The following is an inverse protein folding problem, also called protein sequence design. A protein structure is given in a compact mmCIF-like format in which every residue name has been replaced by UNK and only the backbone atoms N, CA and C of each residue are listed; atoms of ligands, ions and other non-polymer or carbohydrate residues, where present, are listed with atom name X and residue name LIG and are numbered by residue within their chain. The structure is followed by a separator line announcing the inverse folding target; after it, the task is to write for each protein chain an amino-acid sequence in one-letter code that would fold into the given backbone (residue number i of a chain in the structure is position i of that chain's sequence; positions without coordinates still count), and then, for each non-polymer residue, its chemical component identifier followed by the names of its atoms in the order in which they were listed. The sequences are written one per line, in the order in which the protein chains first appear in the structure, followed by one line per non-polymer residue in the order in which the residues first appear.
data_IF_892561289512
#
_entry.id   IF_892561289512
#
_cell.length_a   1.000
_cell.length_b   1.000
_cell.length_c   1.000
_cell.angle_alpha   90.00
_cell.angle_beta   90.00
_cell.angle_gamma   90.00
#
_symmetry.space_group_name_H-M   'P 1'
#
loop_
_entity.id
_entity.type
_entity.pdbx_description
1 polymer ?
#
# COMPACT_ATOMS: atom_id res chain seq x y z
N UNK A 1 16.56 29.24 -21.10
CA UNK A 1 15.10 28.64 -20.13
C UNK A 1 14.87 27.16 -20.97
N UNK A 2 14.17 26.59 -20.08
CA UNK A 2 13.74 25.25 -20.30
C UNK A 2 12.57 25.20 -21.68
N UNK A 3 12.56 24.36 -22.38
CA UNK A 3 11.93 24.83 -23.98
C UNK A 3 9.84 24.16 -23.01
N UNK A 4 10.32 23.56 -21.96
CA UNK A 4 8.73 23.58 -21.66
C UNK A 4 8.02 24.47 -20.63
N UNK A 5 8.70 25.81 -20.42
CA UNK A 5 8.58 27.42 -20.17
C UNK A 5 6.68 27.50 -20.45
N UNK A 6 6.72 27.28 -21.24
CA UNK A 6 5.51 28.13 -22.09
C UNK A 6 4.14 27.37 -21.23
N UNK A 7 3.95 25.74 -21.22
CA UNK A 7 2.88 24.86 -19.98
C UNK A 7 3.23 25.16 -18.83
N UNK A 8 3.87 25.53 -17.87
CA UNK A 8 4.13 26.12 -16.50
C UNK A 8 3.46 27.73 -16.34
N UNK A 9 4.20 28.28 -17.39
CA UNK A 9 3.40 29.37 -17.55
C UNK A 9 1.79 29.85 -17.58
N UNK A 10 1.53 29.23 -18.75
CA UNK A 10 -0.06 28.70 -19.01
C UNK A 10 -0.72 27.81 -17.87
N UNK A 11 -0.55 26.99 -17.14
CA UNK A 11 -0.65 26.30 -15.79
C UNK A 11 -0.85 27.61 -14.56
N UNK A 12 0.27 28.49 -14.54
CA UNK A 12 0.07 29.56 -13.20
C UNK A 12 -1.14 30.20 -13.41
N UNK A 13 -1.01 30.86 -14.98
CA UNK A 13 -2.02 31.80 -15.48
C UNK A 13 -3.69 31.08 -15.74
N UNK A 14 -3.85 29.86 -15.22
CA UNK A 14 -5.21 29.54 -15.63
C UNK A 14 -6.07 29.71 -13.99
N UNK A 15 -7.57 30.56 -14.00
CA UNK A 15 -8.08 30.19 -13.32
C UNK A 15 -8.89 28.36 -12.82
N UNK A 16 -9.01 28.60 -12.11
CA UNK A 16 -9.31 27.22 -10.90
C UNK A 16 -8.42 26.17 -10.30
N UNK A 17 -8.45 24.88 -9.86
CA UNK A 17 -7.96 24.28 -9.26
C UNK A 17 -7.65 22.96 -9.61
N UNK A 18 -8.15 22.62 -11.32
CA UNK A 18 -7.75 21.42 -11.69
C UNK A 18 -8.31 21.79 -12.92
N UNK A 19 -7.43 21.22 -13.72
CA UNK A 19 -7.27 21.32 -15.30
C UNK A 19 -6.99 19.82 -15.91
N UNK A 20 -7.78 19.25 -17.38
CA UNK A 20 -7.53 18.42 -18.14
C UNK A 20 -6.68 18.50 -19.05
N UNK A 21 -6.13 18.30 -20.16
CA UNK A 21 -5.37 18.79 -21.09
C UNK A 21 -5.38 17.43 -22.06
N UNK A 22 -5.56 17.21 -23.30
CA UNK A 22 -5.20 16.49 -24.45
C UNK A 22 -3.40 16.76 -24.81
N UNK A 23 -2.70 15.59 -25.21
CA UNK A 23 -1.28 15.97 -25.68
C UNK A 23 -1.11 16.90 -26.79
N UNK A 24 -2.35 17.18 -27.48
CA UNK A 24 -2.32 17.95 -28.86
C UNK A 24 -2.20 19.92 -28.15
N UNK A 25 -3.10 19.59 -27.13
CA UNK A 25 -3.27 21.21 -26.39
C UNK A 25 -2.00 21.46 -25.70
N UNK A 26 -1.14 20.43 -25.52
CA UNK A 26 0.10 21.13 -24.42
C UNK A 26 1.07 21.04 -25.69
N UNK A 27 0.97 20.40 -26.78
CA UNK A 27 2.02 20.61 -28.00
C UNK A 27 1.64 21.98 -28.64
N UNK A 28 0.61 22.30 -29.01
CA UNK A 28 -0.09 23.87 -28.88
C UNK A 28 0.58 24.62 -27.63
N UNK A 29 0.32 24.78 -26.75
CA UNK A 29 0.73 25.58 -25.66
C UNK A 29 2.73 25.66 -25.69
N UNK A 30 3.24 24.72 -26.19
CA UNK A 30 4.61 24.35 -26.22
C UNK A 30 5.01 24.89 -27.74
N UNK A 31 4.70 24.78 -28.22
CA UNK A 31 4.83 25.23 -29.68
C UNK A 31 5.57 24.26 -30.48
N UNK A 32 5.78 22.88 -30.16
CA UNK A 32 6.22 21.77 -30.73
C UNK A 32 5.76 20.54 -30.55
N UNK A 33 6.13 19.54 -31.10
CA UNK A 33 5.61 17.79 -30.89
C UNK A 33 6.21 17.38 -29.43
N UNK A 34 5.40 17.05 -28.75
CA UNK A 34 6.15 16.32 -27.59
C UNK A 34 6.86 14.82 -28.29
N UNK A 35 7.72 14.71 -27.43
CA UNK A 35 8.82 13.49 -27.67
C UNK A 35 8.21 12.40 -27.79
N UNK A 36 8.00 11.14 -28.35
CA UNK A 36 7.96 9.80 -28.79
C UNK A 36 7.70 9.40 -27.12
N UNK A 37 9.19 9.90 -26.29
CA UNK A 37 8.74 9.41 -24.51
C UNK A 37 7.99 10.09 -24.10
N UNK A 38 6.78 10.92 -24.00
CA UNK A 38 5.75 11.36 -23.81
C UNK A 38 4.73 10.66 -23.82
N UNK A 39 4.85 9.98 -25.10
CA UNK A 39 3.54 8.85 -25.09
C UNK A 39 3.62 7.55 -24.82
N UNK A 40 5.31 6.98 -24.63
CA UNK A 40 5.43 5.62 -24.13
C UNK A 40 6.11 5.23 -23.16
N UNK A 41 6.20 6.63 -22.17
CA UNK A 41 6.75 6.30 -20.73
C UNK A 41 6.24 7.29 -19.64
N UNK A 42 4.91 6.63 -18.79
CA UNK A 42 4.72 7.41 -17.92
C UNK A 42 5.64 7.91 -16.66
N UNK A 43 6.69 7.86 -16.52
CA UNK A 43 7.87 8.76 -15.79
C UNK A 43 7.99 10.23 -16.47
N UNK A 44 7.63 10.24 -17.65
CA UNK A 44 7.66 11.80 -18.06
C UNK A 44 6.96 12.09 -17.70
N UNK A 45 5.96 11.82 -17.67
CA UNK A 45 4.85 13.29 -16.30
C UNK A 45 4.87 13.54 -15.09
N UNK A 46 5.40 12.55 -14.62
CA UNK A 46 5.98 12.48 -13.22
C UNK A 46 6.32 13.77 -12.61
N UNK A 47 5.70 13.36 -11.25
CA UNK A 47 5.92 14.76 -10.28
C UNK A 47 7.44 15.06 -9.88
N UNK A 48 8.38 14.29 -10.35
CA UNK A 48 9.62 14.61 -10.69
C UNK A 48 10.77 15.51 -9.99
N UNK A 49 11.51 15.62 -9.24
CA UNK A 49 12.56 17.05 -9.28
C UNK A 49 13.81 16.43 -9.57
N UNK A 50 14.26 14.79 -9.67
CA UNK A 50 15.61 14.39 -9.26
C UNK A 50 16.35 14.60 -10.17
N UNK A 51 16.22 14.76 -11.56
CA UNK A 51 17.11 15.10 -12.38
C UNK A 51 16.83 16.78 -13.06
N UNK A 52 17.60 17.51 -13.47
CA UNK A 52 17.48 18.84 -14.32
C UNK A 52 16.89 18.49 -15.65
N UNK A 53 16.15 19.53 -16.52
CA UNK A 53 15.72 19.58 -17.34
C UNK A 53 14.25 18.58 -17.82
N UNK A 54 13.74 17.78 -16.28
CA UNK A 54 12.77 17.03 -16.25
C UNK A 54 11.25 17.77 -16.55
N UNK A 55 10.12 17.65 -17.39
CA UNK A 55 9.28 18.52 -17.53
C UNK A 55 8.27 18.65 -15.93
N UNK A 56 8.51 17.97 -15.12
CA UNK A 56 7.92 18.04 -13.84
C UNK A 56 8.50 18.67 -12.84
N UNK A 57 9.67 19.27 -13.07
CA UNK A 57 10.03 20.27 -12.25
C UNK A 57 9.26 21.48 -12.30
N UNK A 58 8.74 21.85 -13.95
CA UNK A 58 8.18 23.17 -14.37
C UNK A 58 6.79 23.51 -13.59
N UNK A 59 6.01 22.35 -13.95
CA UNK A 59 4.55 22.79 -13.14
C UNK A 59 4.31 22.21 -11.93
N UNK A 60 5.54 22.28 -10.82
CA UNK A 60 5.57 21.77 -10.19
C UNK A 60 5.96 23.52 -9.17
N UNK A 61 6.83 23.88 -10.09
CA UNK A 61 7.47 25.30 -9.72
C UNK A 61 6.07 26.38 -10.30
N UNK A 62 5.53 26.22 -10.78
CA UNK A 62 3.97 26.99 -11.07
C UNK A 62 2.75 26.95 -9.83
N UNK A 63 2.94 25.47 -8.77
CA UNK A 63 1.82 25.42 -7.96
C UNK A 63 1.16 23.87 -8.23
N UNK A 64 1.86 23.09 -9.40
CA UNK A 64 1.07 22.46 -9.58
C UNK A 64 0.80 20.81 -9.77
N UNK A 65 0.28 19.78 -9.88
CA UNK A 65 0.91 18.37 -9.68
C UNK A 65 0.05 17.87 -10.78
N UNK A 66 0.70 17.08 -11.99
CA UNK A 66 0.11 15.74 -12.28
C UNK A 66 -0.79 14.85 -11.25
N UNK A 67 -2.10 14.78 -11.68
CA UNK A 67 -2.88 13.75 -10.85
C UNK A 67 -3.64 13.05 -11.38
N UNK A 68 -3.80 13.02 -13.05
CA UNK A 68 -4.13 11.85 -13.53
C UNK A 68 -3.46 11.76 -14.87
N UNK A 69 -3.48 10.32 -15.87
CA UNK A 69 -2.90 10.46 -16.88
C UNK A 69 -3.66 9.27 -17.29
N UNK A 70 -3.84 9.57 -18.94
CA UNK A 70 -4.63 8.59 -19.64
C UNK A 70 -3.09 7.98 -20.85
N UNK A 71 -2.51 7.21 -21.26
CA UNK A 71 -1.53 7.36 -22.52
C UNK A 71 -2.25 7.09 -23.67
N UNK A 72 -3.55 6.28 -23.60
CA UNK A 72 -4.24 5.75 -24.50
C UNK A 72 -4.88 6.76 -25.45
N UNK A 73 -5.58 7.20 -24.82
CA UNK A 73 -6.64 8.94 -25.08
C UNK A 73 -5.88 9.92 -25.48
N UNK A 74 -4.74 10.02 -24.72
CA UNK A 74 -3.55 11.40 -24.68
C UNK A 74 -4.01 12.14 -23.80
N UNK A 75 -4.18 12.23 -22.89
CA UNK A 75 -4.93 13.44 -21.57
C UNK A 75 -3.89 13.08 -20.48
N UNK A 76 -3.88 14.36 -19.91
CA UNK A 76 -3.06 14.29 -18.75
C UNK A 76 -3.90 15.42 -18.02
N UNK A 77 -4.21 15.20 -16.70
CA UNK A 77 -4.45 16.04 -15.55
C UNK A 77 -3.59 16.50 -14.37
N UNK A 78 -4.07 18.18 -14.25
CA UNK A 78 -3.13 18.63 -13.05
C UNK A 78 -3.91 18.82 -12.36
N UNK A 79 -3.90 19.12 -10.95
CA UNK A 79 -4.09 19.82 -9.68
C UNK A 79 -3.30 20.89 -8.81
N UNK A 80 -4.09 22.16 -8.36
CA UNK A 80 -3.05 22.95 -7.69
C UNK A 80 -3.06 22.18 -6.47
N UNK A 81 -1.49 22.53 -5.92
CA UNK A 81 -1.31 22.12 -4.72
C UNK A 81 -1.15 22.59 -3.19
N UNK A 82 -1.72 23.64 -3.20
CA UNK A 82 -2.55 24.24 -2.27
C UNK A 82 -4.04 24.20 -1.77
N UNK A 83 -4.70 23.59 -3.33
CA UNK A 83 -6.08 23.68 -3.55
C UNK A 83 -6.10 21.69 -2.81
N UNK A 84 -5.10 20.92 -2.50
CA UNK A 84 -4.82 19.65 -2.72
C UNK A 84 -4.54 19.56 -1.04
N UNK A 85 -3.93 20.93 -0.51
CA UNK A 85 -4.15 20.77 0.76
C UNK A 85 -5.03 21.61 1.53
N UNK A 86 -5.69 22.51 1.32
CA UNK A 86 -6.94 22.87 1.63
C UNK A 86 -7.95 21.89 1.59
N UNK A 87 -7.98 21.12 0.69
CA UNK A 87 -8.72 19.96 0.59
C UNK A 87 -8.82 18.71 1.86
N UNK A 88 -7.14 18.65 2.05
CA UNK A 88 -6.92 17.84 3.56
C UNK A 88 -7.36 18.86 5.36
N UNK A 89 -6.84 19.71 4.70
CA UNK A 89 -6.97 20.57 6.45
C UNK A 89 -8.62 20.59 6.54
N UNK A 90 -9.37 20.65 5.44
CA UNK A 90 -10.97 20.65 5.24
C UNK A 90 -11.51 19.45 5.91
N UNK A 91 -10.73 18.34 5.96
CA UNK A 91 -10.90 16.85 7.00
C UNK A 91 -10.45 17.29 8.21
N UNK A 92 -9.88 18.04 8.94
CA UNK A 92 -9.34 18.58 9.92
C UNK A 92 -10.74 18.74 11.19
N UNK A 93 -11.06 17.44 12.09
CA UNK A 93 -11.92 17.11 12.70
C UNK A 93 -11.98 18.41 13.83
N UNK A 94 -13.67 19.51 13.62
CA UNK A 94 -14.00 20.60 14.18
C UNK A 94 -14.67 20.41 15.64
N UNK A 95 -15.71 19.01 15.32
CA UNK A 95 -16.76 18.69 16.54
C UNK A 95 -16.00 17.65 17.58
N UNK A 96 -17.31 17.59 18.47
CA UNK A 96 -16.75 15.96 19.15
C UNK A 96 -17.71 15.66 18.91
N UNK A 97 -18.42 14.58 18.34
CA UNK A 97 -19.89 14.07 17.91
C UNK A 97 -19.50 12.49 19.02
N UNK A 98 -20.69 11.96 19.29
CA UNK A 98 -20.56 10.99 19.94
C UNK A 98 -21.00 9.42 18.88
N UNK A 99 -19.76 8.39 19.11
CA UNK A 99 -19.27 7.33 18.41
C UNK A 99 -21.06 6.64 18.06
N UNK A 100 -21.34 6.77 19.11
CA UNK A 100 -23.01 6.41 19.05
C UNK A 100 -23.81 6.84 17.73
N UNK A 101 -23.27 8.65 18.23
CA UNK A 101 -24.68 9.13 16.86
C UNK A 101 -23.54 9.24 15.36
N UNK A 102 -22.75 8.99 15.20
CA UNK A 102 -21.60 9.14 14.02
C UNK A 102 -21.90 7.43 13.06
N UNK A 103 -21.97 6.42 14.11
CA UNK A 103 -22.20 5.04 13.33
C UNK A 103 -23.74 5.20 13.03
N UNK A 104 -24.53 5.63 13.65
CA UNK A 104 -26.10 5.76 12.44
C UNK A 104 -25.98 6.84 11.54
N UNK A 105 -25.72 7.67 11.78
CA UNK A 105 -25.10 8.72 10.98
C UNK A 105 -24.99 8.12 9.25
N UNK A 106 -23.19 7.00 9.95
CA UNK A 106 -22.70 6.09 8.81
C UNK A 106 -23.39 4.58 8.75
N UNK A 107 -25.12 4.83 9.01
CA UNK A 107 -25.78 3.47 8.46
C UNK A 107 -25.24 2.23 9.29
N UNK A 108 -24.94 2.35 10.77
CA UNK A 108 -24.14 1.07 11.62
C UNK A 108 -25.39 0.69 12.62
N UNK A 109 -25.36 -0.48 12.96
CA UNK A 109 -26.03 -1.21 14.06
C UNK A 109 -25.24 -0.64 14.75
N UNK A 110 -26.46 0.23 16.11
CA UNK A 110 -26.12 0.25 17.25
C UNK A 110 -27.07 -0.59 18.68
N UNK A 111 -27.27 -1.18 17.98
CA UNK A 111 -28.39 -2.17 19.09
C UNK A 111 -28.05 -2.76 20.03
N UNK A 112 -26.71 -3.32 20.18
CA UNK A 112 -26.26 -3.41 21.19
C UNK A 112 -25.14 -3.00 22.11
N UNK A 113 -25.13 -1.30 21.86
CA UNK A 113 -24.77 -0.34 22.87
C UNK A 113 -25.46 -0.56 24.15
N UNK A 114 -27.13 -0.92 23.84
CA UNK A 114 -27.83 -0.68 24.78
C UNK A 114 -27.81 -2.19 25.88
N UNK A 115 -27.12 -2.79 25.87
CA UNK A 115 -26.92 -4.15 26.62
C UNK A 115 -25.31 -4.50 27.25
N UNK A 116 -25.23 -4.81 27.95
CA UNK A 116 -24.81 -5.08 29.13
C UNK A 116 -24.05 -6.37 28.23
N UNK A 117 -22.71 -7.31 28.81
CA UNK A 117 -22.28 -8.75 28.42
C UNK A 117 -22.98 -9.62 28.86
N UNK A 118 -23.95 -9.07 29.45
CA UNK A 118 -24.70 -10.13 30.16
C UNK A 118 -26.30 -10.17 29.59
N UNK A 119 -26.94 -9.11 28.68
CA UNK A 119 -27.89 -8.59 28.17
C UNK A 119 -28.48 -8.13 28.69
N UNK A 120 -28.07 -7.24 29.92
CA UNK A 120 -29.47 -6.47 30.94
C UNK A 120 -29.47 -5.29 30.36
N UNK A 121 -30.62 -4.03 30.34
CA UNK A 121 -30.30 -2.66 29.56
C UNK A 121 -29.28 -1.66 30.35
N UNK A 122 -28.63 -0.85 29.12
CA UNK A 122 -27.38 -0.16 30.18
C UNK A 122 -27.90 1.60 29.70
N UNK A 123 -28.43 1.97 30.77
CA UNK A 123 -28.86 3.37 30.85
C UNK A 123 -28.36 4.66 30.09
N UNK A 124 -26.54 4.90 30.30
CA UNK A 124 -26.19 5.61 29.32
C UNK A 124 -25.68 4.86 27.98
N UNK A 125 -26.35 4.31 27.48
CA UNK A 125 -25.35 3.56 25.84
C UNK A 125 -25.42 4.50 25.01
N UNK A 126 -25.06 5.36 25.43
CA UNK A 126 -24.57 6.12 24.17
C UNK A 126 -22.74 6.39 24.58
N UNK A 127 -22.72 6.25 25.28
CA UNK A 127 -21.23 6.11 25.88
C UNK A 127 -20.73 4.74 26.17
N UNK A 128 -21.48 3.29 26.22
CA UNK A 128 -21.15 2.23 26.65
C UNK A 128 -19.31 2.00 26.66
N UNK A 129 -18.56 1.93 27.78
CA UNK A 129 -17.89 1.08 28.01
C UNK A 129 -17.23 0.16 26.48
N UNK A 130 -17.78 -0.95 26.48
CA UNK A 130 -17.52 -1.96 25.59
C UNK A 130 -17.30 -1.31 24.51
N UNK A 131 -17.64 -0.04 23.92
CA UNK A 131 -17.75 -0.02 22.03
C UNK A 131 -17.14 1.63 22.24
N UNK A 132 -17.24 2.46 23.31
CA UNK A 132 -16.88 3.64 23.11
C UNK A 132 -15.01 4.36 22.99
N UNK A 133 -14.52 2.65 22.90
CA UNK A 133 -13.02 3.30 22.88
C UNK A 133 -12.47 2.17 21.58
N UNK A 134 -13.23 1.87 20.86
CA UNK A 134 -13.04 0.31 19.56
C UNK A 134 -12.76 1.47 18.71
N UNK A 135 -11.87 0.76 17.74
CA UNK A 135 -11.17 1.50 16.21
C UNK A 135 -11.79 1.46 15.49
N UNK A 136 -12.55 0.09 14.92
CA UNK A 136 -13.18 -0.06 13.85
C UNK A 136 -14.62 -0.67 14.26
N UNK A 137 -15.70 -0.06 13.93
CA UNK A 137 -16.69 -1.08 13.68
C UNK A 137 -18.00 -1.98 12.67
N UNK A 138 -18.64 -2.49 12.71
CA UNK A 138 -19.79 -3.47 11.56
C UNK A 138 -19.04 -4.28 11.41
N UNK A 139 -19.23 -5.05 10.30
CA UNK A 139 -18.91 -6.99 9.90
C UNK A 139 -18.70 -6.50 8.56
N UNK A 140 -17.91 -7.72 8.08
CA UNK A 140 -18.13 -8.37 6.55
C UNK A 140 -19.68 -8.27 5.98
N UNK A 141 -20.65 -8.23 6.24
CA UNK A 141 -22.10 -8.04 5.84
C UNK A 141 -22.84 -6.43 6.06
N UNK A 142 -22.18 -5.87 6.92
CA UNK A 142 -22.42 -4.59 7.03
C UNK A 142 -21.32 -3.51 6.37
N UNK A 143 -20.57 -3.77 5.96
CA UNK A 143 -19.53 -3.00 5.50
C UNK A 143 -18.54 -2.83 6.79
N UNK A 144 -17.63 -1.75 7.15
CA UNK A 144 -16.82 -1.57 8.45
C UNK A 144 -16.93 0.32 8.07
N UNK A 145 -17.15 0.46 9.42
CA UNK A 145 -16.25 2.02 9.98
C UNK A 145 -15.02 1.82 10.89
N UNK A 146 -14.00 2.75 10.02
CA UNK A 146 -12.69 2.89 10.49
C UNK A 146 -12.62 4.39 11.56
N UNK A 147 -12.01 4.16 12.90
CA UNK A 147 -11.77 5.13 13.03
C UNK A 147 -9.46 5.65 13.08
N UNK A 148 -9.79 6.54 11.85
CA UNK A 148 -8.62 6.98 11.89
C UNK A 148 -7.98 8.31 12.46
N UNK A 149 -6.89 8.54 13.10
CA UNK A 149 -6.30 9.93 13.43
C UNK A 149 -5.77 10.75 11.99
N UNK A 150 -6.12 11.99 12.12
CA UNK A 150 -5.92 13.03 11.25
C UNK A 150 -4.41 13.11 10.93
N UNK A 151 -3.60 13.43 11.39
CA UNK A 151 -1.98 13.45 11.78
C UNK A 151 -1.58 12.47 10.88
N UNK A 152 -2.58 10.91 10.82
CA UNK A 152 -1.62 10.08 9.60
C UNK A 152 -2.74 10.16 8.40
N UNK A 153 -3.40 10.94 7.67
CA UNK A 153 -3.77 11.41 6.27
C UNK A 153 -3.01 12.26 5.81
N UNK A 154 -2.46 11.57 4.98
CA UNK A 154 -1.69 12.96 3.53
C UNK A 154 -1.80 12.65 2.05
N UNK A 155 -1.03 13.75 1.41
CA UNK A 155 -1.66 13.42 0.05
C UNK A 155 -0.38 13.07 -0.97
N UNK A 156 -1.42 11.99 -1.47
CA UNK A 156 -0.45 11.31 -2.11
C UNK A 156 0.31 11.95 -4.06
N UNK A 157 0.90 11.20 -4.47
CA UNK A 157 1.58 11.81 -5.55
C UNK A 157 0.69 12.11 -6.47
N UNK A 158 -0.25 11.60 -6.81
CA UNK A 158 -1.32 11.95 -7.70
C UNK A 158 -2.88 12.94 -6.60
N UNK A 159 -2.34 13.22 -6.12
CA UNK A 159 -3.80 14.67 -5.24
C UNK A 159 -4.26 13.56 -4.25
N UNK A 160 -4.73 12.74 -4.14
CA UNK A 160 -6.03 11.88 -3.61
C UNK A 160 -5.45 11.73 -1.93
N UNK A 161 -6.27 12.42 -1.25
CA UNK A 161 -6.33 12.03 -0.02
C UNK A 161 -6.26 10.59 0.77
N UNK A 162 -4.89 10.19 1.37
CA UNK A 162 -4.95 9.53 2.06
C UNK A 162 -4.41 8.63 3.24
N UNK A 163 -4.66 7.52 4.05
CA UNK A 163 -4.14 6.62 5.06
C UNK A 163 -3.31 5.80 4.16
N UNK A 164 -1.91 6.16 4.63
CA UNK A 164 -1.02 5.07 4.18
C UNK A 164 0.35 4.92 4.97
N UNK A 165 -0.15 3.78 5.86
CA UNK A 165 0.77 3.53 7.34
C UNK A 165 0.53 1.73 7.22
N UNK A 166 0.82 1.56 8.89
CA UNK A 166 1.08 0.42 9.15
C UNK A 166 -0.31 0.05 10.71
N UNK A 167 -1.00 -0.36 10.60
CA UNK A 167 -1.93 -0.99 12.54
C UNK A 167 -1.06 -1.60 12.41
N UNK A 168 -0.75 -3.16 12.01
CA UNK A 168 -0.23 -4.33 12.59
C UNK A 168 1.21 -4.26 13.23
N UNK A 169 1.60 -2.84 12.80
CA UNK A 169 3.15 -2.66 13.57
C UNK A 169 2.95 -1.98 15.25
N UNK A 170 1.36 -1.36 14.88
CA UNK A 170 1.02 -0.86 16.12
C UNK A 170 0.93 -2.17 17.25
N UNK A 171 -0.22 -3.11 16.66
CA UNK A 171 -0.58 -4.35 17.24
C UNK A 171 0.85 -5.30 18.19
N UNK A 172 1.79 -5.23 17.01
CA UNK A 172 2.74 -6.13 17.08
C UNK A 172 3.54 -5.86 18.39
N UNK A 173 4.12 -4.07 18.12
CA UNK A 173 4.50 -3.62 19.56
C UNK A 173 3.90 -3.47 20.71
N UNK A 174 2.11 -3.47 20.89
CA UNK A 174 1.46 -3.77 21.76
C UNK A 174 1.49 -5.14 22.47
N UNK A 175 1.39 -6.19 21.63
CA UNK A 175 1.64 -7.77 21.79
C UNK A 175 3.02 -7.51 22.30
N UNK A 176 4.09 -7.23 22.25
CA UNK A 176 5.72 -7.37 23.07
C UNK A 176 4.62 -6.77 24.41
N UNK A 177 4.17 -5.59 24.66
CA UNK A 177 4.33 -4.78 26.31
C UNK A 177 3.71 -5.32 26.66
N UNK A 178 2.19 -6.32 26.40
CA UNK A 178 1.46 -7.03 27.10
C UNK A 178 1.93 -8.44 27.77
N UNK A 179 2.83 -9.38 27.14
CA UNK A 179 3.84 -10.13 27.29
C UNK A 179 5.39 -9.54 28.35
N UNK A 180 5.41 -8.51 28.43
CA UNK A 180 6.74 -8.15 29.20
C UNK A 180 5.97 -8.31 30.60
N UNK A 181 6.67 -9.49 31.59
CA UNK A 181 6.11 -10.06 32.76
C UNK A 181 7.17 -8.63 33.56
N UNK A 182 8.37 -7.99 33.47
CA UNK A 182 8.58 -6.51 33.73
C UNK A 182 8.33 -5.57 33.62
N UNK A 183 6.83 -5.32 32.84
CA UNK A 183 5.90 -4.17 32.82
C UNK A 183 4.84 -4.03 34.15
N UNK A 184 3.87 -2.94 34.71
CA UNK A 184 3.28 -2.87 35.13
C UNK A 184 1.82 -3.56 34.88
N UNK A 185 1.80 -4.53 35.99
CA UNK A 185 0.38 -5.24 35.49
C UNK A 185 -0.94 -4.39 35.27
N UNK A 186 -0.79 -2.77 35.29
CA UNK A 186 -2.48 -1.93 34.50
C UNK A 186 -1.78 -2.08 33.37
N UNK A 187 -0.30 -1.58 33.23
CA UNK A 187 0.34 -1.58 31.84
C UNK A 187 0.06 -2.44 30.69
N UNK A 188 0.14 -3.41 31.02
CA UNK A 188 -0.11 -5.16 30.70
C UNK A 188 -1.56 -5.28 30.16
N UNK A 189 -2.38 -4.52 30.93
CA UNK A 189 -3.73 -4.69 30.88
C UNK A 189 -4.10 -3.72 29.63
N UNK A 190 -4.21 -2.63 29.50
CA UNK A 190 -4.04 -2.04 28.72
C UNK A 190 -3.33 -2.22 27.51
N UNK A 191 -2.25 -2.52 27.51
CA UNK A 191 -1.65 -2.73 25.89
C UNK A 191 -2.59 -4.10 25.24
N UNK A 192 -2.72 -5.47 26.23
CA UNK A 192 -3.46 -6.23 25.85
C UNK A 192 -5.07 -5.71 25.33
N UNK A 193 -5.54 -5.02 26.10
CA UNK A 193 -6.78 -3.85 24.96
C UNK A 193 -6.81 -3.13 24.36
N UNK A 194 -5.48 -2.70 24.22
CA UNK A 194 -5.16 -1.45 23.07
C UNK A 194 -4.92 -2.54 21.82
N UNK A 195 -3.99 -3.85 21.95
CA UNK A 195 -3.73 -4.96 20.89
C UNK A 195 -4.94 -5.48 20.30
N UNK A 196 -6.40 -6.14 21.40
CA UNK A 196 -7.25 -6.28 20.56
C UNK A 196 -7.98 -5.18 19.59
N UNK A 197 -7.94 -4.43 20.17
CA UNK A 197 -8.56 -2.93 19.04
C UNK A 197 -7.77 -2.68 17.73
N UNK A 198 -6.42 -2.77 18.33
CA UNK A 198 -5.25 -2.73 16.70
C UNK A 198 -5.33 -3.69 15.98
N UNK A 199 -5.88 -5.09 16.01
CA UNK A 199 -6.38 -6.25 15.55
C UNK A 199 -7.42 -6.38 14.88
N UNK A 200 -8.74 -5.61 15.50
CA UNK A 200 -9.54 -5.78 14.60
C UNK A 200 -10.14 -4.60 14.09
N UNK A 201 -9.23 -3.68 13.85
CA UNK A 201 -8.63 -2.72 12.79
C UNK A 201 -7.73 -3.28 11.54
N UNK A 202 -6.92 -3.99 11.75
CA UNK A 202 -5.78 -4.51 11.22
C UNK A 202 -6.83 -5.32 10.53
N UNK A 203 -7.75 -6.37 11.14
CA UNK A 203 -8.26 -7.78 9.93
C UNK A 203 -9.72 -6.30 9.02
N UNK A 204 -10.01 -5.31 9.72
CA UNK A 204 -11.41 -4.70 9.08
C UNK A 204 -10.53 -4.17 7.66
N UNK A 205 -9.85 -3.78 7.98
CA UNK A 205 -8.72 -3.16 6.40
C UNK A 205 -8.51 -4.33 5.64
N UNK A 206 -7.84 -5.51 5.99
CA UNK A 206 -7.68 -6.78 5.21
C UNK A 206 -8.97 -7.80 4.88
N UNK A 207 -10.03 -7.27 5.40
CA UNK A 207 -11.48 -7.60 5.01
C UNK A 207 -12.08 -6.61 3.78
N UNK A 208 -11.73 -5.25 4.03
CA UNK A 208 -12.43 -4.18 2.68
C UNK A 208 -11.45 -4.25 2.06
N UNK A 209 -10.01 -4.91 2.12
CA UNK A 209 -9.12 -4.88 0.64
C UNK A 209 -9.38 -6.26 0.23
N UNK A 210 -10.06 -7.46 0.62
CA UNK A 210 -10.02 -8.99 -0.19
C UNK A 210 -11.12 -8.36 -0.72
N UNK A 211 -12.06 -7.64 -0.17
CA UNK A 211 -13.83 -7.76 -1.07
C UNK A 211 -14.01 -6.63 -1.66
N UNK A 212 -13.06 -5.46 -1.77
CA UNK A 212 -13.55 -4.15 -2.38
C UNK A 212 -14.70 -3.48 -1.28
N UNK A 213 -14.68 -3.50 -0.35
CA UNK A 213 -15.29 -2.99 0.07
C UNK A 213 -15.29 -1.31 0.78
N UNK A 214 -16.56 -0.71 0.53
CA UNK A 214 -16.41 0.50 0.87
C UNK A 214 -16.29 0.22 2.21
N UNK A 215 -15.60 1.49 2.81
CA UNK A 215 -15.39 2.01 4.40
C UNK A 215 -16.09 3.62 4.88
N UNK A 216 -16.44 3.50 6.01
CA UNK A 216 -16.84 4.74 5.88
C UNK A 216 -15.68 5.04 7.49
N UNK A 217 -14.81 6.56 6.97
CA UNK A 217 -14.39 6.87 7.99
C UNK A 217 -14.30 7.58 9.20
N UNK A 218 -14.53 7.86 10.53
CA UNK A 218 -14.39 8.01 11.60
C UNK A 218 -13.12 9.18 12.16
N UNK A 219 -13.04 9.98 11.54
CA UNK A 219 -11.50 11.13 11.66
C UNK A 219 -11.28 12.07 13.26
N UNK A 220 -10.29 11.19 13.65
CA UNK A 220 -10.05 11.57 15.57
C UNK A 220 -8.83 12.94 15.38
N UNK A 221 -8.98 13.76 16.32
CA UNK A 221 -8.01 14.25 16.58
C UNK A 221 -8.03 14.84 18.62
N UNK A 222 -6.79 15.05 18.81
CA UNK A 222 -6.74 14.68 20.22
C UNK A 222 -4.76 13.98 20.53
N UNK A 223 -4.98 13.88 21.87
CA UNK A 223 -3.78 13.19 22.04
C UNK A 223 -3.07 12.08 21.91
N UNK A 224 -2.50 11.89 20.91
CA UNK A 224 -2.29 10.34 19.89
C UNK A 224 -1.05 10.26 20.95
N UNK A 225 -1.01 9.10 21.91
CA UNK A 225 0.01 8.61 22.18
C UNK A 225 1.42 8.21 21.17
N UNK A 226 2.63 8.45 21.22
CA UNK A 226 3.87 7.65 20.63
C UNK A 226 3.89 6.49 21.22
N UNK A 227 4.41 5.61 19.90
CA UNK A 227 5.10 4.07 19.94
C UNK A 227 6.07 3.78 21.32
N UNK A 228 6.63 4.49 21.82
CA UNK A 228 7.18 4.77 23.21
C UNK A 228 6.62 5.04 24.36
N UNK A 229 5.05 4.97 23.94
CA UNK A 229 4.19 5.57 25.42
C UNK A 229 3.04 4.48 25.34
N UNK A 230 3.29 3.95 24.29
CA UNK A 230 2.13 2.70 24.75
C UNK A 230 1.89 1.31 26.06
N UNK A 231 0.84 1.42 26.33
CA UNK A 231 0.71 0.93 27.53
C UNK A 231 0.84 1.77 28.75
N UNK A 232 1.67 3.01 28.62
CA UNK A 232 1.71 3.71 29.71
C UNK A 232 0.50 4.70 30.20
N UNK A 233 -0.06 5.10 28.86
CA UNK A 233 -1.59 5.72 29.35
C UNK A 233 -2.39 5.65 27.87
N UNK A 234 -3.71 5.75 27.60
CA UNK A 234 -4.73 5.90 26.79
C UNK A 234 -4.14 7.08 25.89
N UNK A 235 -4.10 6.90 24.91
CA UNK A 235 -4.21 8.24 23.89
C UNK A 235 -6.16 8.84 24.06
N UNK A 236 -6.05 9.91 23.86
CA UNK A 236 -7.60 11.04 24.29
C UNK A 236 -7.61 11.88 22.74
N UNK A 237 -9.21 11.17 22.36
CA UNK A 237 -9.72 11.99 21.28
C UNK A 237 -10.58 12.90 22.20
N UNK A 238 -9.83 14.33 21.59
CA UNK A 238 -10.72 15.46 21.66
C UNK A 238 -12.07 15.96 20.85
N UNK A 239 -11.76 15.58 19.37
CA UNK A 239 -12.62 16.50 18.17
C UNK A 239 -12.32 15.36 17.40
N UNK A 240 -14.00 15.03 17.40
CA UNK A 240 -13.79 13.85 16.12
C UNK A 240 -15.24 14.23 15.07
N UNK A 241 -15.28 13.37 13.90
CA UNK A 241 -16.59 13.47 12.76
C UNK A 241 -16.27 12.83 12.00
N UNK A 242 -17.48 11.73 11.25
CA UNK A 242 -17.72 11.05 10.43
C UNK A 242 -17.36 12.15 9.01
N UNK A 243 -16.30 11.57 8.09
CA UNK A 243 -16.29 11.46 6.68
C UNK A 243 -17.70 11.37 6.16
N UNK A 244 -17.85 12.36 5.21
CA UNK A 244 -19.15 11.83 4.34
C UNK A 244 -18.81 11.29 2.73
N UNK A 245 -17.36 10.57 2.70
CA UNK A 245 -17.13 10.02 1.68
C UNK A 245 -16.74 8.62 1.92
N UNK A 246 -16.15 8.24 0.89
CA UNK A 246 -16.51 6.08 1.18
C UNK A 246 -15.50 6.44 1.03
N UNK A 247 -14.24 5.29 1.38
CA UNK A 247 -12.90 5.14 1.54
C UNK A 247 -12.58 3.95 1.18
N UNK A 248 -11.72 3.65 0.45
CA UNK A 248 -11.31 1.87 -0.06
C UNK A 248 -9.89 1.58 -0.34
N UNK A 249 -9.43 0.35 0.49
CA UNK A 249 -8.43 0.05 0.53
C UNK A 249 -7.83 -0.54 -0.62
N UNK A 250 -6.91 0.37 -0.89
CA UNK A 250 -6.11 -0.01 -2.49
C UNK A 250 -5.00 -0.88 -2.47
N UNK A 251 -4.33 -0.97 -1.53
CA UNK A 251 -3.16 -2.08 -1.11
C UNK A 251 -3.29 -2.47 0.06
N UNK A 252 -2.91 -3.68 0.46
CA UNK A 252 -2.78 -4.29 1.68
C UNK A 252 -1.62 -5.52 1.86
N UNK A 253 -0.30 -5.34 1.95
CA UNK A 253 0.36 -6.71 2.42
C UNK A 253 -0.06 -7.54 3.52
N UNK A 254 -0.76 -8.82 3.17
CA UNK A 254 -0.76 -9.62 4.84
C UNK A 254 -0.02 -10.05 5.29
N UNK A 255 1.17 -9.54 5.28
CA UNK A 255 2.22 -9.99 5.82
C UNK A 255 2.74 -9.41 6.65
N UNK A 256 2.87 -8.02 6.36
CA UNK A 256 3.54 -6.99 7.43
C UNK A 256 2.22 -6.15 7.47
N UNK A 257 1.54 -5.75 7.15
CA UNK A 257 0.03 -5.19 7.52
C UNK A 257 0.45 -3.72 7.25
N UNK A 258 1.11 -3.55 5.57
CA UNK A 258 1.43 -1.89 5.15
C UNK A 258 0.04 -1.76 4.42
N UNK A 259 -0.60 -0.82 4.82
CA UNK A 259 -2.08 -0.44 4.05
C UNK A 259 -2.00 0.82 3.12
N UNK A 260 -2.75 1.07 1.91
CA UNK A 260 -3.04 2.31 1.44
C UNK A 260 -4.89 2.63 1.11
N UNK A 261 -5.57 3.12 2.39
CA UNK A 261 -6.89 3.78 1.68
C UNK A 261 -6.72 4.85 1.91
N UNK A 262 -8.02 4.99 0.00
CA UNK A 262 -8.13 6.39 -0.11
C UNK A 262 -8.95 6.70 -0.12
N UNK A 263 -9.36 7.97 -0.46
CA UNK A 263 -10.55 8.74 -0.07
C UNK A 263 -11.06 8.92 -1.79
N UNK A 264 -12.89 8.77 -1.69
CA UNK A 264 -13.40 8.83 -2.64
C UNK A 264 -12.80 8.15 -4.43
N UNK A 265 -11.83 7.51 -4.19
CA UNK A 265 -11.73 6.58 -5.20
C UNK A 265 -11.51 5.57 -5.18
N UNK A 266 -12.85 4.80 -5.88
CA UNK A 266 -12.94 3.43 -5.93
C UNK A 266 -11.52 3.05 -6.55
N UNK A 267 -11.42 1.94 -6.29
CA UNK A 267 -10.07 0.87 -6.77
C UNK A 267 -10.52 0.42 -7.95
N UNK A 268 -10.32 0.79 -9.45
CA UNK A 268 -10.67 0.53 -10.51
C UNK A 268 -10.43 -1.20 -11.02
N UNK A 269 -10.90 -1.98 -9.99
CA UNK A 269 -11.80 -3.17 -9.75
C UNK A 269 -11.77 -4.03 -8.59
N UNK A 270 -12.79 -3.55 -7.72
CA UNK A 270 -13.46 -4.10 -6.45
C UNK A 270 -14.08 -5.46 -6.87
N UNK A 271 -13.56 -6.07 -7.66
CA UNK A 271 -14.16 -7.40 -7.82
C UNK A 271 -13.08 -8.67 -6.96
N UNK A 272 -14.41 -8.90 -5.99
CA UNK A 272 -14.08 -9.50 -4.96
C UNK A 272 -13.36 -11.15 -4.72
N UNK A 273 -12.60 -11.67 -4.18
CA UNK A 273 -11.38 -12.90 -3.89
C UNK A 273 -12.44 -14.13 -3.95
N UNK A 274 -12.71 -14.68 -4.77
CA UNK A 274 -13.12 -16.32 -4.92
C UNK A 274 -12.88 -16.80 -5.65
N UNK A 275 -12.58 -18.48 -5.64
CA UNK A 275 -12.53 -19.84 -6.73
C UNK A 275 -13.59 -20.58 -7.40
N UNK A 276 -13.83 -20.45 -8.72
CA UNK A 276 -14.76 -21.81 -9.25
C UNK A 276 -16.13 -20.92 -9.43
N UNK A 277 -16.88 -21.23 -10.44
CA UNK A 277 -16.38 -21.87 -11.95
C UNK A 277 -17.31 -20.86 -13.12
N UNK A 278 -17.98 -21.93 -14.20
CA UNK A 278 -17.94 -21.32 -15.24
C UNK A 278 -19.52 -21.71 -15.76
N UNK A 279 -20.01 -20.87 -16.93
CA UNK A 279 -19.81 -20.18 -18.16
C UNK A 279 -20.82 -19.09 -18.05
N UNK A 280 -21.16 -18.24 -18.79
CA UNK A 280 -21.02 -17.61 -20.47
C UNK A 280 -21.15 -16.48 -20.73
N UNK A 281 -22.11 -15.79 -21.15
CA UNK A 281 -21.75 -13.90 -22.38
C UNK A 281 -23.50 -13.96 -23.16
N UNK A 282 -23.51 -12.90 -23.02
CA UNK A 282 -23.65 -12.18 -24.43
C UNK A 282 -23.79 -10.52 -24.71
N UNK A 283 -23.19 -9.71 -25.77
CA UNK A 283 -23.66 -8.29 -25.92
C UNK A 283 -23.13 -7.09 -25.18
N UNK A 284 -22.10 -6.98 -25.19
CA UNK A 284 -20.93 -5.72 -25.40
C UNK A 284 -20.77 -4.68 -24.43
N UNK A 285 -19.80 -4.19 -24.55
CA UNK A 285 -18.52 -4.38 -24.33
C UNK A 285 -17.60 -3.63 -23.18
N UNK A 286 -16.97 -4.56 -22.62
CA UNK A 286 -16.14 -4.14 -21.76
C UNK A 286 -14.36 -4.32 -21.61
N UNK A 287 -13.95 -4.41 -23.00
CA UNK A 287 -12.62 -5.18 -22.96
C UNK A 287 -11.13 -4.54 -22.43
N UNK A 288 -11.07 -3.39 -22.55
CA UNK A 288 -9.73 -2.93 -22.84
C UNK A 288 -9.15 -2.85 -20.91
N UNK A 289 -10.61 -2.60 -20.23
CA UNK A 289 -10.40 -2.33 -18.58
C UNK A 289 -10.00 -3.87 -18.38
N UNK A 290 -10.91 -4.59 -18.20
CA UNK A 290 -11.16 -6.08 -17.85
C UNK A 290 -9.46 -6.91 -18.89
N UNK A 291 -8.65 -6.36 -19.69
CA UNK A 291 -7.66 -6.77 -20.79
C UNK A 291 -6.65 -6.76 -19.65
N UNK A 292 -6.31 -5.65 -19.11
CA UNK A 292 -5.48 -4.89 -18.14
C UNK A 292 -4.97 -5.61 -16.89
N UNK A 293 -6.27 -6.00 -16.31
CA UNK A 293 -6.27 -6.94 -15.33
C UNK A 293 -6.19 -8.00 -15.17
N UNK A 294 -6.74 -8.59 -16.25
CA UNK A 294 -6.32 -9.71 -17.18
C UNK A 294 -4.84 -10.13 -17.33
N UNK A 295 -4.05 -9.13 -18.34
CA UNK A 295 -2.31 -9.07 -18.36
C UNK A 295 -1.95 -9.26 -17.15
N UNK A 296 -2.23 -8.32 -16.08
CA UNK A 296 -1.77 -8.25 -14.63
C UNK A 296 -1.98 -9.64 -13.78
N UNK A 297 -2.64 -10.50 -13.86
CA UNK A 297 -3.18 -11.91 -13.25
C UNK A 297 -2.17 -12.95 -14.03
N UNK A 298 -2.62 -12.78 -15.31
CA UNK A 298 -1.57 -13.67 -16.35
C UNK A 298 -0.30 -13.14 -16.49
N UNK A 299 -0.07 -11.87 -16.04
CA UNK A 299 1.54 -11.97 -16.01
C UNK A 299 2.20 -12.35 -15.04
N UNK A 300 1.76 -12.28 -13.49
CA UNK A 300 2.55 -12.74 -12.10
C UNK A 300 2.16 -14.62 -12.63
N UNK A 301 1.12 -15.09 -12.96
CA UNK A 301 1.08 -16.35 -13.32
C UNK A 301 1.79 -16.67 -14.37
N UNK A 302 2.10 -16.34 -15.56
CA UNK A 302 2.88 -16.32 -16.70
C UNK A 302 4.79 -16.44 -15.56
N UNK A 303 4.54 -15.26 -15.23
CA UNK A 303 6.24 -14.77 -14.97
C UNK A 303 6.49 -16.39 -13.61
N UNK A 304 5.53 -16.38 -13.37
CA UNK A 304 5.64 -17.49 -12.20
C UNK A 304 5.73 -18.74 -13.10
N UNK A 305 5.21 -18.84 -13.88
CA UNK A 305 5.63 -20.50 -14.93
C UNK A 305 6.49 -19.87 -15.87
N UNK A 306 6.84 -19.09 -16.36
CA UNK A 306 8.33 -18.87 -16.66
C UNK A 306 9.77 -19.29 -15.91
N UNK A 307 9.71 -18.81 -14.83
CA UNK A 307 10.15 -19.31 -13.53
C UNK A 307 10.00 -20.90 -13.41
N UNK A 308 9.07 -21.67 -13.37
CA UNK A 308 9.24 -22.92 -13.01
C UNK A 308 9.75 -23.18 -13.97
N UNK A 309 9.73 -23.22 -15.43
CA UNK A 309 10.08 -24.06 -16.81
C UNK A 309 11.73 -23.44 -16.96
N UNK A 310 12.03 -22.34 -16.57
CA UNK A 310 13.47 -21.41 -16.58
C UNK A 310 14.19 -22.12 -15.70
N UNK A 311 13.84 -22.66 -14.49
CA UNK A 311 14.64 -22.69 -12.88
C UNK A 311 14.36 -24.38 -12.92
N UNK A 312 14.21 -25.05 -13.98
CA UNK A 312 13.41 -26.57 -13.94
C UNK A 312 13.31 -26.99 -12.94
N UNK A 313 11.81 -26.10 -12.24
CA UNK A 313 10.90 -26.15 -11.08
C UNK A 313 11.86 -26.89 -9.74
N UNK A 314 13.17 -26.32 -9.99
CA UNK A 314 14.13 -25.85 -8.26
C UNK A 314 14.45 -25.03 -8.01
N UNK A 315 14.13 -24.64 -6.96
CA UNK A 315 14.72 -23.77 -5.80
C UNK A 315 16.24 -23.38 -6.36
N UNK A 316 16.95 -21.76 -6.81
CA UNK A 316 17.93 -21.68 -7.24
C UNK A 316 19.08 -21.61 -6.16
N UNK A 317 18.15 -21.24 -4.90
CA UNK A 317 19.34 -21.74 -3.45
C UNK A 317 19.61 -22.54 -3.24
N UNK A 318 18.15 -23.40 -2.97
CA UNK A 318 18.65 -25.07 -2.48
C UNK A 318 18.51 -26.09 -3.19
N UNK A 319 18.11 -26.03 -4.35
CA UNK A 319 17.68 -26.77 -5.60
C UNK A 319 16.35 -27.89 -5.20
N UNK A 320 16.05 -27.27 -4.00
CA UNK A 320 14.34 -28.15 -3.69
C UNK A 320 13.58 -28.46 -4.95
N UNK A 321 12.47 -29.22 -5.09
CA UNK A 321 11.74 -29.59 -6.32
C UNK A 321 10.36 -29.56 -6.12
N UNK A 322 9.97 -29.02 -4.69
CA UNK A 322 8.32 -29.15 -4.22
C UNK A 322 7.95 -28.26 -4.69
N UNK A 323 7.27 -27.95 -6.12
CA UNK A 323 6.45 -26.87 -6.23
C UNK A 323 5.86 -26.24 -5.89
N UNK A 324 5.04 -26.93 -5.04
CA UNK A 324 4.07 -26.05 -3.69
C UNK A 324 4.85 -25.27 -2.95
N UNK A 325 6.22 -25.65 -2.71
CA UNK A 325 6.59 -24.34 -1.87
C UNK A 325 7.93 -23.93 -2.67
N UNK A 326 7.47 -23.88 -3.83
CA UNK A 326 8.14 -22.60 -4.87
C UNK A 326 7.38 -21.64 -5.27
N UNK A 327 7.98 -20.45 -5.21
CA UNK A 327 8.11 -18.77 -5.46
C UNK A 327 8.45 -17.95 -6.46
N UNK A 328 7.94 -16.86 -6.75
CA UNK A 328 8.63 -16.24 -7.97
C UNK A 328 9.26 -14.96 -7.31
N UNK A 329 10.24 -14.91 -6.81
CA UNK A 329 10.62 -13.73 -6.08
C UNK A 329 11.25 -12.47 -7.13
N UNK A 330 10.71 -11.28 -7.02
CA UNK A 330 11.32 -9.88 -7.35
C UNK A 330 13.03 -10.17 -7.07
N UNK A 331 13.32 -9.66 -7.96
CA UNK A 331 15.22 -9.00 -7.72
C UNK A 331 15.09 -7.64 -7.09
N UNK A 332 14.29 -6.92 -8.36
CA UNK A 332 13.64 -5.31 -7.72
C UNK A 332 12.40 -5.39 -7.69
N UNK A 333 11.79 -4.89 -6.51
CA UNK A 333 10.56 -4.94 -6.27
C UNK A 333 9.34 -4.47 -7.48
N UNK A 334 8.35 -5.29 -7.73
CA UNK A 334 7.12 -5.06 -8.53
C UNK A 334 6.87 -3.27 -8.40
N UNK A 335 6.75 -2.87 -6.63
CA UNK A 335 6.13 -1.71 -6.67
C UNK A 335 7.43 -0.64 -7.24
N UNK A 336 8.32 -1.09 -7.44
CA UNK A 336 8.93 0.70 -8.01
C UNK A 336 9.59 0.13 -9.55
N UNK A 337 9.03 -0.77 -9.97
CA UNK A 337 9.06 -1.64 -11.72
C UNK A 337 8.11 -2.50 -12.08
N UNK A 338 7.38 -2.32 -13.26
CA UNK A 338 6.64 -3.49 -13.07
C UNK A 338 7.09 -4.30 -14.61
N UNK A 339 8.04 -5.00 -14.09
CA UNK A 339 9.32 -5.63 -14.82
C UNK A 339 8.81 -7.42 -14.84
N UNK A 340 8.32 -8.10 -15.29
CA UNK A 340 7.62 -9.71 -15.53
C UNK A 340 8.81 -9.86 -15.96
N UNK A 341 9.79 -9.66 -16.34
CA UNK A 341 11.10 -10.20 -16.87
C UNK A 341 11.47 -11.54 -16.50
N UNK A 342 11.99 -13.10 -16.91
CA UNK A 342 12.45 -13.65 -16.08
C UNK A 342 13.63 -13.41 -15.30
N UNK A 343 14.51 -12.59 -16.12
CA UNK A 343 15.75 -11.94 -15.60
C UNK A 343 15.19 -11.01 -14.07
N UNK A 344 14.19 -10.38 -13.76
CA UNK A 344 14.27 -9.93 -12.70
C UNK A 344 13.19 -10.92 -11.71
N UNK A 345 13.58 -12.46 -11.73
CA UNK A 345 13.09 -13.22 -10.85
C UNK A 345 13.97 -14.21 -10.33
N UNK A 346 13.74 -14.49 -9.64
CA UNK A 346 14.23 -16.35 -8.52
C UNK A 346 13.31 -16.80 -7.98
N UNK A 347 13.59 -18.10 -8.76
CA UNK A 347 12.62 -19.09 -8.32
C UNK A 347 12.92 -19.47 -6.85
N UNK A 348 12.40 -19.39 -5.68
CA UNK A 348 13.08 -19.31 -4.59
C UNK A 348 12.25 -20.36 -3.69
N UNK A 349 12.48 -21.21 -2.71
CA UNK A 349 11.62 -22.26 -1.80
C UNK A 349 11.25 -20.84 -0.69
N UNK A 350 9.55 -21.02 -0.30
CA UNK A 350 9.29 -20.09 0.87
C UNK A 350 9.64 -19.40 1.92
N UNK A 351 10.69 -20.42 2.79
CA UNK A 351 11.56 -19.46 3.78
C UNK A 351 12.59 -18.87 2.89
N UNK A 352 13.22 -19.39 1.59
CA UNK A 352 14.49 -18.76 1.59
C UNK A 352 13.79 -17.57 0.88
N UNK A 353 12.74 -16.96 0.62
CA UNK A 353 12.07 -16.34 -0.05
C UNK A 353 11.95 -15.25 0.69
N UNK A 354 11.21 -15.45 2.25
CA UNK A 354 10.97 -14.61 3.32
C UNK A 354 12.51 -14.31 3.41
N UNK A 355 13.51 -15.41 3.90
CA UNK A 355 14.72 -14.48 4.35
C UNK A 355 15.47 -13.83 3.22
N UNK A 356 15.15 -13.56 1.63
CA UNK A 356 15.28 -12.49 0.53
C UNK A 356 14.79 -11.69 1.11
N UNK A 357 13.41 -11.50 1.95
CA UNK A 357 12.44 -9.92 1.33
C UNK A 357 13.23 -9.73 2.76
N UNK A 358 13.62 -10.38 3.73
CA UNK A 358 13.65 -9.67 5.27
C UNK A 358 15.39 -9.19 5.24
N UNK A 359 15.90 -8.62 3.82
CA UNK A 359 17.48 -8.49 3.50
C UNK A 359 18.51 -9.64 4.74
N UNK A 360 17.76 -10.49 5.14
CA UNK A 360 18.52 -12.19 6.00
C UNK A 360 19.19 -12.81 4.78
N UNK A 361 19.01 -12.56 3.90
CA UNK A 361 19.54 -13.42 2.83
C UNK A 361 19.60 -12.63 1.40
N UNK A 362 21.07 -12.81 0.85
CA UNK A 362 21.16 -11.89 -0.92
C UNK A 362 21.40 -12.80 -1.77
N UNK A 363 21.65 -12.41 -2.71
CA UNK A 363 22.49 -12.88 -4.05
C UNK A 363 23.15 -11.90 -4.85
N UNK A 364 24.45 -12.22 -5.11
CA UNK A 364 25.22 -11.08 -5.69
C UNK A 364 24.94 -10.87 -7.56
N UNK A 365 25.98 -9.73 -8.10
CA UNK A 365 25.91 -9.90 -8.99
C UNK A 365 26.85 -11.18 -10.10
N UNK A 366 27.21 -11.97 -8.77
CA UNK A 366 28.22 -13.25 -9.94
C UNK A 366 27.68 -14.21 -9.16
N UNK A 367 26.39 -14.33 -9.22
CA UNK A 367 25.71 -15.32 -8.19
C UNK A 367 25.78 -15.96 -7.64
N UNK A 368 26.41 -15.54 -6.50
CA UNK A 368 26.69 -16.01 -4.85
C UNK A 368 25.81 -15.36 -3.79
N UNK A 369 25.09 -16.32 -3.39
CA UNK A 369 24.37 -16.59 -2.09
C UNK A 369 24.87 -16.14 -0.52
N UNK A 370 25.03 -15.28 -0.27
CA UNK A 370 24.99 -14.03 0.72
C UNK A 370 23.86 -14.29 2.03
N UNK A 371 24.26 -14.48 3.00
CA UNK A 371 23.54 -14.96 4.78
C UNK A 371 24.11 -14.01 5.39
N UNK A 372 23.14 -13.24 6.53
CA UNK A 372 23.14 -12.54 7.39
C UNK A 372 24.37 -13.64 8.48
N UNK A 373 24.89 -12.91 9.16
CA UNK A 373 25.64 -13.05 10.26
C UNK A 373 24.71 -13.86 11.40
N UNK A 374 23.29 -12.89 11.60
CA UNK A 374 22.83 -13.31 12.49
C UNK A 374 22.26 -14.86 12.27
N UNK A 375 22.47 -15.23 11.08
CA UNK A 375 22.28 -16.28 10.80
C UNK A 375 23.21 -17.56 10.73
N UNK A 376 24.16 -17.24 11.49
CA UNK A 376 25.67 -17.97 11.55
C UNK A 376 25.78 -19.59 12.09
N UNK A 377 24.86 -19.69 13.07
CA UNK A 377 24.58 -20.44 13.61
C UNK A 377 23.45 -21.51 13.27
N UNK A 378 22.77 -21.09 12.25
CA UNK A 378 21.80 -21.86 11.53
C UNK A 378 22.05 -23.10 10.51
N UNK A 379 21.37 -23.57 10.10
CA UNK A 379 21.09 -24.25 8.80
C UNK A 379 21.23 -23.59 7.48
N UNK A 380 20.56 -21.90 7.61
CA UNK A 380 20.80 -21.17 6.70
C UNK A 380 22.17 -20.73 5.82
N UNK A 381 23.09 -20.70 7.09
CA UNK A 381 24.35 -20.39 6.90
C UNK A 381 25.18 -21.58 6.28
N UNK A 382 24.54 -22.30 6.10
CA UNK A 382 25.12 -23.39 4.79
C UNK A 382 24.66 -23.33 3.20
N UNK A 383 24.43 -22.02 2.97
CA UNK A 383 24.31 -21.30 1.86
C UNK A 383 25.22 -20.44 1.55
N UNK A 384 25.95 -19.88 2.91
CA UNK A 384 26.69 -18.97 2.60
C UNK A 384 27.81 -18.48 2.09
N UNK A 385 28.52 -18.19 0.84
CA UNK A 385 29.49 -18.40 -0.31
C UNK A 385 29.32 -19.35 -1.13
N UNK A 386 28.18 -19.58 -1.11
CA UNK A 386 28.27 -20.42 -2.24
C UNK A 386 27.26 -20.12 -3.40
N UNK A 387 27.93 -20.22 -4.50
CA UNK A 387 26.70 -20.07 -5.90
C UNK A 387 25.41 -21.07 -6.03
N UNK A 388 24.54 -20.04 -6.75
CA UNK A 388 23.28 -20.54 -6.69
C UNK A 388 23.13 -21.91 -7.54
N UNK A 389 22.44 -22.85 -6.47
CA UNK A 389 22.61 -24.62 -6.68
C UNK A 389 22.01 -24.62 -8.18
N UNK A 390 20.99 -23.36 -8.19
CA UNK A 390 19.81 -24.06 -10.25
C UNK A 390 20.23 -22.27 -10.59
N UNK A 391 20.62 -22.17 -12.15
CA UNK A 391 20.22 -21.05 -12.73
C UNK A 391 19.64 -21.64 -14.20
N UNK A 392 19.08 -20.74 -14.78
CA UNK A 392 18.40 -20.99 -16.25
C UNK A 392 19.65 -20.96 -16.87
N UNK A 393 19.85 -22.35 -17.99
CA UNK A 393 20.49 -22.42 -18.91
C UNK A 393 20.10 -21.44 -20.44
N UNK A 394 19.25 -20.59 -20.37
CA UNK A 394 19.43 -19.75 -21.40
C UNK A 394 19.75 -18.53 -20.82
N UNK A 395 20.86 -17.59 -21.37
CA UNK A 395 21.60 -16.69 -21.05
C UNK A 395 20.57 -15.35 -20.77
N UNK A 396 19.46 -15.13 -21.74
CA UNK A 396 18.32 -14.64 -21.62
C UNK A 396 16.80 -14.78 -20.43
N UNK A 397 17.20 -15.56 -19.88
CA UNK A 397 16.53 -16.03 -18.85
C UNK A 397 17.13 -15.52 -17.46
N UNK A 398 18.42 -15.94 -16.92
CA UNK A 398 19.27 -15.73 -16.11
C UNK A 398 19.11 -14.04 -15.37
N UNK A 399 19.40 -14.35 -14.05
CA UNK A 399 18.92 -12.90 -13.47
C UNK A 399 19.71 -11.41 -13.97
N UNK A 400 19.46 -10.50 -13.60
CA UNK A 400 19.90 -9.55 -13.58
C UNK A 400 21.11 -9.03 -12.73
N UNK A 401 22.12 -9.07 -13.21
CA UNK A 401 23.84 -8.69 -12.86
C UNK A 401 23.43 -7.37 -12.03
N UNK A 402 22.77 -6.41 -12.68
CA UNK A 402 22.33 -4.97 -11.89
C UNK A 402 21.16 -5.00 -11.13
N UNK A 403 20.39 -6.23 -11.52
CA UNK A 403 19.17 -6.42 -10.26
C UNK A 403 19.66 -6.94 -9.41
N UNK A 404 20.79 -7.66 -9.25
CA UNK A 404 21.21 -8.15 -8.37
C UNK A 404 22.39 -7.40 -7.09
N UNK A 405 23.33 -7.03 -8.24
CA UNK A 405 24.14 -5.64 -7.29
C UNK A 405 23.15 -4.91 -6.26
N UNK A 406 22.21 -4.37 -7.04
CA UNK A 406 20.96 -3.02 -6.11
C UNK A 406 20.58 -3.99 -5.16
N UNK A 407 20.11 -5.13 -5.36
CA UNK A 407 19.54 -6.14 -4.23
C UNK A 407 20.71 -6.44 -2.84
N UNK A 408 21.43 -7.02 -3.10
CA UNK A 408 22.90 -7.12 -2.54
C UNK A 408 23.27 -5.94 -2.02
N UNK A 409 23.15 -4.19 -2.34
CA UNK A 409 23.62 -3.44 -2.26
C UNK A 409 22.67 -3.29 -0.96
N UNK A 410 21.24 -3.15 -0.31
CA UNK A 410 20.48 -3.26 0.05
C UNK A 410 20.94 -3.95 1.61
N UNK A 411 21.07 -5.26 1.04
CA UNK A 411 21.42 -6.29 2.04
C UNK A 411 22.37 -5.71 2.46
N UNK A 412 23.76 -5.12 2.07
CA UNK A 412 24.93 -5.29 2.95
C UNK A 412 24.82 -3.66 3.33
N UNK A 413 23.96 -2.67 3.32
CA UNK A 413 23.44 -1.80 4.15
C UNK A 413 22.16 -2.37 5.65
N UNK A 414 21.67 -3.34 5.39
CA UNK A 414 20.91 -3.80 6.55
C UNK A 414 22.12 -4.82 7.15
N UNK A 415 22.92 -5.17 6.24
CA UNK A 415 23.77 -5.86 7.16
C UNK A 415 24.74 -5.49 8.08
N UNK A 416 24.86 -4.07 7.81
CA UNK A 416 26.00 -2.98 8.39
C UNK A 416 25.27 -2.46 9.94
N UNK A 417 23.93 -2.54 9.83
CA UNK A 417 23.43 -2.58 11.12
C UNK A 417 22.62 -3.25 12.16
N UNK A 418 24.20 -4.27 11.92
CA UNK A 418 23.88 -5.54 12.75
C UNK A 418 24.76 -5.79 13.27
#
# INVERSE_FOLDING_TARGET
MSKYAPLADYLRNLDGNEVTLSFEEIERILGFSLPETASRFRPYWSNSGVKDGHPGRLWRGAGWRQVRLDLTGRHVSFRRADAMTSDLEGLKPQTKGLLYDLLQDAGFSVEEWHRTSHGDPVENYRSNPRFCYEWCFGSVSEGFAMCFWYENLTTDPLGRIVFDGNVRETLDALLVIARDDASDASMRLRAHDQAARAKALDDAIHESFRRGLAARVILCEGNRRRVDELGKSASSVARRHLDVAEWYVHAYDSRTGDCLVVREVEPEDSGGAADGDVEYDEDATYDEVQNRAIKTRRGQQRFRRQLLDAYRKSCAVTGARVVELLEAAHIVSHSLMTDYSTRNGLLLRTDIHTLFDLNLMSVDERCVVHVSRTLSNTDYWQYHGKRLKTIPDRSEDQPSAMGLARRHESFREAESDR
#
